data_IF_022227665438
#
_entry.id   IF_022227665438
#
_cell.length_a   1.000
_cell.length_b   1.000
_cell.length_c   1.000
_cell.angle_alpha   90.00
_cell.angle_beta   90.00
_cell.angle_gamma   90.00
#
_symmetry.space_group_name_H-M   'P 1'
#
loop_
_entity.id
_entity.type
_entity.pdbx_description
1 polymer ?
#
# COMPACT_ATOMS: atom_id res chain seq x y z
N UNK A 1 -11.14 34.79 91.93
CA UNK A 1 -11.64 33.27 92.11
C UNK A 1 -11.52 32.48 91.06
N UNK A 2 -11.00 31.67 90.77
CA UNK A 2 -9.45 30.69 91.75
C UNK A 2 -9.49 29.83 90.44
N UNK A 3 -7.76 29.63 90.11
CA UNK A 3 -6.40 30.24 90.81
C UNK A 3 -6.68 31.46 90.37
N UNK A 4 -4.95 32.15 89.53
CA UNK A 4 -3.86 31.64 88.76
C UNK A 4 -3.66 30.12 88.47
N UNK A 5 -2.57 29.94 87.54
CA UNK A 5 -1.57 30.34 87.53
C UNK A 5 -1.11 29.87 85.88
N UNK A 6 0.62 30.83 86.01
CA UNK A 6 1.28 30.87 84.55
C UNK A 6 2.12 29.36 84.59
N UNK A 7 2.12 29.27 83.40
CA UNK A 7 3.42 28.25 82.94
C UNK A 7 4.12 28.78 81.65
N UNK A 8 5.40 28.10 81.60
CA UNK A 8 5.86 28.39 79.98
C UNK A 8 6.83 27.02 80.08
N UNK A 9 6.29 26.12 79.06
CA UNK A 9 7.21 24.81 78.34
C UNK A 9 7.76 25.20 77.50
N UNK A 10 8.98 25.53 76.96
CA UNK A 10 9.31 25.59 75.51
C UNK A 10 9.69 24.00 75.40
N UNK A 11 9.20 23.42 74.02
CA UNK A 11 9.36 22.17 73.58
C UNK A 11 10.18 22.41 71.56
N UNK A 12 11.10 22.46 71.76
CA UNK A 12 11.92 22.81 70.34
C UNK A 12 11.87 21.28 69.55
N UNK A 13 11.25 21.09 69.03
CA UNK A 13 10.89 19.63 68.04
C UNK A 13 11.82 20.52 66.79
N UNK A 14 12.98 20.15 66.88
CA UNK A 14 13.65 19.70 65.32
C UNK A 14 14.05 18.76 65.14
N UNK A 15 13.40 17.58 63.94
CA UNK A 15 14.57 16.76 63.28
C UNK A 15 13.88 16.10 61.91
N UNK A 16 14.24 15.95 60.97
CA UNK A 16 14.03 15.28 59.85
C UNK A 16 12.35 15.18 59.23
N UNK A 17 12.38 15.54 57.76
CA UNK A 17 12.49 15.60 56.26
C UNK A 17 11.55 14.23 56.28
N UNK A 18 10.57 14.54 55.77
CA UNK A 18 9.31 14.02 54.94
C UNK A 18 9.04 15.28 54.47
N UNK A 19 10.20 15.59 53.34
CA UNK A 19 10.13 15.73 51.69
C UNK A 19 9.72 15.27 50.88
N UNK A 20 7.94 14.62 51.03
CA UNK A 20 7.36 13.49 50.12
C UNK A 20 7.14 15.03 49.25
N UNK A 21 8.45 14.17 47.94
CA UNK A 21 8.35 14.85 46.43
C UNK A 21 7.21 13.98 46.07
N UNK A 22 6.07 14.51 45.32
CA UNK A 22 5.14 14.60 44.73
C UNK A 22 5.77 13.93 43.52
N UNK A 23 6.40 12.82 43.30
CA UNK A 23 6.37 12.16 41.52
C UNK A 23 4.84 11.86 41.83
N UNK A 24 4.30 13.05 41.02
CA UNK A 24 3.04 12.73 39.67
C UNK A 24 4.17 11.71 39.04
N UNK A 25 3.71 10.75 39.17
CA UNK A 25 4.40 9.45 38.69
C UNK A 25 3.25 9.17 37.31
N UNK A 26 2.36 9.79 36.29
CA UNK A 26 1.90 9.81 35.68
C UNK A 26 2.78 9.41 34.40
N UNK A 27 1.95 8.03 34.89
CA UNK A 27 1.75 7.44 33.29
C UNK A 27 1.01 8.12 32.37
N UNK A 28 1.14 8.89 31.82
CA UNK A 28 0.84 9.57 31.23
C UNK A 28 0.49 8.57 29.50
N UNK A 29 -0.65 8.15 29.15
CA UNK A 29 -0.70 7.75 28.24
C UNK A 29 -0.08 8.15 26.68
N UNK A 30 0.10 7.83 25.75
CA UNK A 30 0.73 8.30 24.46
C UNK A 30 -0.61 8.49 24.08
N UNK A 31 -1.98 8.41 24.26
CA UNK A 31 -3.28 8.83 24.04
C UNK A 31 -3.57 10.26 24.51
N UNK A 32 -3.00 10.48 25.64
CA UNK A 32 -3.45 11.34 26.52
C UNK A 32 -2.05 12.53 26.21
N UNK A 33 -1.23 12.03 26.16
CA UNK A 33 0.11 13.02 25.63
C UNK A 33 -0.40 13.48 23.88
N UNK A 34 -0.67 12.52 23.33
CA UNK A 34 -1.75 13.40 22.20
C UNK A 34 -2.72 14.01 21.74
N UNK A 35 -3.47 14.00 22.87
CA UNK A 35 -4.93 14.82 23.29
C UNK A 35 -4.80 15.92 24.01
N UNK A 36 -3.54 16.59 24.31
CA UNK A 36 -2.73 17.44 25.40
C UNK A 36 -2.57 18.75 23.50
N UNK A 37 -2.24 18.20 22.49
CA UNK A 37 -1.56 18.58 21.38
C UNK A 37 -0.29 19.67 22.04
N UNK A 38 0.19 19.52 23.05
CA UNK A 38 1.02 19.87 23.33
C UNK A 38 2.70 19.58 23.24
N UNK A 39 3.17 20.22 22.74
CA UNK A 39 4.52 19.08 22.48
C UNK A 39 5.48 18.48 23.37
N UNK A 40 6.10 17.24 22.99
CA UNK A 40 6.65 16.71 24.01
C UNK A 40 8.03 17.68 24.57
N UNK A 41 8.68 17.60 25.66
CA UNK A 41 9.59 18.39 26.36
C UNK A 41 10.78 17.76 25.31
N UNK A 42 10.83 16.76 24.97
CA UNK A 42 11.67 16.17 23.72
C UNK A 42 11.09 15.16 22.75
N UNK A 43 11.06 16.08 21.70
CA UNK A 43 10.96 16.08 20.08
C UNK A 43 11.44 14.82 19.38
N UNK A 44 12.82 14.96 19.66
CA UNK A 44 13.50 13.86 18.60
C UNK A 44 13.28 12.25 19.31
N UNK A 45 13.46 12.41 20.66
CA UNK A 45 13.03 11.01 21.24
C UNK A 45 11.54 10.67 20.77
N UNK A 46 10.72 11.60 20.84
CA UNK A 46 9.20 10.96 20.78
C UNK A 46 9.19 10.58 19.00
N UNK A 47 9.78 11.33 17.90
CA UNK A 47 9.85 10.83 17.12
C UNK A 47 10.35 9.68 16.62
N UNK A 48 11.88 9.00 17.19
CA UNK A 48 12.20 8.29 17.22
C UNK A 48 11.40 7.19 17.80
N UNK A 49 11.07 7.01 19.16
CA UNK A 49 9.94 5.77 19.65
C UNK A 49 8.61 5.61 18.71
N UNK A 50 7.94 6.52 18.08
CA UNK A 50 7.28 6.21 17.04
C UNK A 50 7.67 5.98 16.02
N UNK A 51 8.36 6.44 15.32
CA UNK A 51 9.72 5.31 14.11
C UNK A 51 9.87 3.87 14.45
N UNK A 52 10.56 3.83 15.63
CA UNK A 52 11.09 2.36 16.28
C UNK A 52 9.55 1.31 16.17
N UNK A 53 8.82 1.92 16.91
CA UNK A 53 7.08 0.93 17.05
C UNK A 53 6.43 0.98 15.51
N UNK A 54 6.69 2.01 14.63
CA UNK A 54 5.88 1.88 13.66
C UNK A 54 6.66 0.84 12.39
N UNK A 55 8.19 0.97 12.64
CA UNK A 55 9.05 0.07 12.10
C UNK A 55 8.28 -1.62 12.10
N UNK A 56 7.90 -2.06 13.37
CA UNK A 56 7.09 -3.21 13.82
C UNK A 56 6.03 -3.81 13.21
N UNK A 57 5.07 -2.32 12.97
CA UNK A 57 4.02 -2.28 11.94
C UNK A 57 4.63 -2.77 10.60
N UNK A 58 5.47 -2.41 10.09
CA UNK A 58 5.63 -2.27 8.60
C UNK A 58 6.51 -3.50 8.61
N UNK A 59 7.21 -4.05 9.20
CA UNK A 59 7.75 -5.50 9.81
C UNK A 59 6.51 -6.83 9.36
N UNK A 60 5.49 -6.37 10.10
CA UNK A 60 4.75 -7.40 10.42
C UNK A 60 3.33 -7.55 8.88
N UNK A 61 3.40 -6.25 8.59
CA UNK A 61 2.06 -5.69 6.96
C UNK A 61 2.64 -6.95 5.85
N UNK A 62 1.22 -7.77 6.10
CA UNK A 62 1.21 -8.64 4.63
C UNK A 62 1.49 -10.51 5.13
N UNK A 63 1.88 -10.26 6.54
CA UNK A 63 1.96 -11.52 7.52
C UNK A 63 0.70 -12.16 8.27
N UNK A 64 0.97 -12.91 9.04
CA UNK A 64 -0.62 -13.27 10.08
C UNK A 64 -0.47 -12.54 11.25
N UNK A 65 0.43 -12.29 11.33
CA UNK A 65 0.81 -11.33 12.52
C UNK A 65 0.13 -9.30 12.15
N UNK A 66 -0.20 -9.36 10.59
CA UNK A 66 -0.33 -7.93 10.74
C UNK A 66 -1.69 -7.39 11.61
N UNK A 67 -2.81 -7.81 11.61
CA UNK A 67 -3.52 -7.14 12.74
C UNK A 67 -3.26 -6.98 14.03
N UNK A 68 -2.31 -8.14 14.71
CA UNK A 68 -1.64 -8.19 16.00
C UNK A 68 -0.52 -7.02 15.95
N UNK A 69 0.32 -6.66 14.59
CA UNK A 69 0.56 -5.19 15.07
C UNK A 69 0.09 -3.69 14.99
N UNK A 70 -1.16 -3.95 14.11
CA UNK A 70 -1.42 -2.81 13.74
C UNK A 70 -2.49 -2.29 15.27
N UNK A 71 -2.78 -3.71 15.50
CA UNK A 71 -3.87 -3.27 17.26
C UNK A 71 -3.01 -3.19 18.35
N UNK A 72 -1.64 -3.50 18.37
CA UNK A 72 -0.61 -2.54 19.12
C UNK A 72 -0.24 -1.74 19.40
N UNK A 73 -0.08 -0.86 17.62
CA UNK A 73 0.07 0.78 17.44
C UNK A 73 -0.98 1.64 17.69
N UNK A 74 -2.34 1.02 17.38
CA UNK A 74 -3.49 1.47 18.09
C UNK A 74 -3.79 1.54 19.32
N UNK A 75 -3.74 0.65 20.34
CA UNK A 75 -3.36 0.54 22.01
C UNK A 75 -2.46 1.07 22.28
N UNK A 76 -1.62 1.70 21.66
CA UNK A 76 -0.19 2.76 22.48
C UNK A 76 -0.85 4.00 21.91
N UNK A 77 -1.16 4.39 21.23
CA UNK A 77 -1.23 5.91 20.01
C UNK A 77 -2.78 6.20 19.69
N UNK A 78 -3.57 5.22 20.01
CA UNK A 78 -4.99 5.77 20.10
C UNK A 78 -5.37 6.27 18.65
N UNK A 79 -4.94 5.10 17.28
CA UNK A 79 -5.24 5.25 16.33
C UNK A 79 -6.35 4.53 15.32
N UNK A 80 -6.72 4.58 14.22
CA UNK A 80 -8.00 3.46 13.83
C UNK A 80 -7.17 2.15 12.36
N UNK A 81 -5.55 2.29 12.92
CA UNK A 81 -5.07 1.02 12.02
C UNK A 81 -5.89 0.08 11.80
N UNK A 82 -6.23 -0.77 13.05
CA UNK A 82 -6.26 -1.91 13.00
C UNK A 82 -8.17 -2.31 12.51
N UNK A 83 -8.64 -0.88 12.77
CA UNK A 83 -9.84 -1.34 12.14
C UNK A 83 -10.03 -0.72 10.80
N UNK A 84 -9.03 -0.44 10.16
CA UNK A 84 -8.59 -0.45 8.24
C UNK A 84 -8.37 -1.73 7.96
N UNK A 85 -7.02 -2.07 8.39
CA UNK A 85 -6.15 -3.51 8.54
C UNK A 85 -7.25 -4.68 8.83
N UNK A 86 -8.52 -4.63 9.76
CA UNK A 86 -9.03 -6.10 9.60
C UNK A 86 -10.60 -5.62 8.75
N UNK A 87 -10.44 -4.31 8.47
CA UNK A 87 -11.67 -4.44 6.86
C UNK A 87 -10.90 -5.10 5.45
N UNK A 88 -9.71 -4.97 5.43
CA UNK A 88 -8.68 -5.89 4.19
C UNK A 88 -8.45 -6.99 4.42
N UNK A 89 -8.41 -7.56 6.01
CA UNK A 89 -8.82 -8.70 6.31
C UNK A 89 -9.91 -9.30 6.23
N UNK A 90 -10.36 -8.81 6.42
CA UNK A 90 -12.44 -9.55 6.13
C UNK A 90 -12.41 -9.27 4.49
N UNK A 91 -12.04 -8.50 4.03
CA UNK A 91 -12.08 -8.63 2.06
C UNK A 91 -11.14 -9.70 1.77
N UNK A 92 -9.85 -10.10 2.51
CA UNK A 92 -9.12 -11.52 2.46
C UNK A 92 -10.12 -12.62 2.45
N UNK A 93 -10.62 -13.21 3.94
CA UNK A 93 -10.84 -13.88 4.60
C UNK A 93 -12.54 -14.54 3.27
N UNK A 94 -13.25 -13.03 3.30
CA UNK A 94 -14.53 -13.07 2.35
C UNK A 94 -14.17 -13.77 0.80
N UNK A 95 -12.70 -13.67 0.54
CA UNK A 95 -12.89 -13.70 -0.97
C UNK A 95 -11.56 -15.11 -0.74
N UNK A 96 -10.97 -15.43 0.32
CA UNK A 96 -10.49 -16.72 0.08
C UNK A 96 -10.95 -18.10 0.44
N UNK A 97 -12.17 -17.42 1.33
CA UNK A 97 -13.43 -18.74 1.62
C UNK A 97 -14.26 -19.07 0.42
N UNK A 98 -13.37 -18.57 -0.35
CA UNK A 98 -14.05 -18.95 -1.83
C UNK A 98 -13.56 -20.35 -2.74
N UNK A 99 -12.35 -20.65 -1.80
CA UNK A 99 -11.45 -21.95 -2.48
C UNK A 99 -10.93 -22.92 -1.37
N UNK A 100 -11.33 -24.16 -1.51
CA UNK A 100 -10.20 -24.86 -1.11
C UNK A 100 -9.29 -25.63 -1.99
N UNK A 101 -8.64 -25.70 -1.74
CA UNK A 101 -7.54 -26.64 -2.54
C UNK A 101 -6.63 -26.09 -3.92
N UNK A 102 -6.13 -25.92 -4.19
CA UNK A 102 -5.23 -26.32 -5.45
C UNK A 102 -5.37 -25.42 -6.71
N UNK A 103 -4.75 -24.25 -7.46
CA UNK A 103 -4.94 -24.16 -8.50
C UNK A 103 -5.18 -24.10 -9.68
N UNK A 104 -6.85 -23.43 -9.33
CA UNK A 104 -7.87 -23.56 -9.99
C UNK A 104 -8.49 -22.33 -9.44
N UNK A 105 -9.07 -20.86 -10.17
CA UNK A 105 -10.02 -20.00 -9.78
C UNK A 105 -11.14 -20.61 -9.35
N UNK A 106 -11.96 -19.96 -8.73
CA UNK A 106 -13.04 -21.30 -8.63
C UNK A 106 -14.46 -19.96 -9.19
N UNK A 107 -13.68 -19.21 -10.10
CA UNK A 107 -14.88 -18.67 -11.04
C UNK A 107 -15.06 -18.88 -12.83
N UNK A 108 -16.26 -19.23 -12.88
CA UNK A 108 -16.29 -19.99 -14.42
C UNK A 108 -15.06 -19.10 -15.47
N UNK A 109 -14.74 -19.97 -15.96
CA UNK A 109 -13.34 -19.25 -17.08
C UNK A 109 -13.86 -18.21 -18.00
N UNK A 110 -13.28 -17.19 -18.68
CA UNK A 110 -13.66 -16.04 -19.62
C UNK A 110 -13.39 -16.45 -20.93
N UNK A 111 -14.32 -17.53 -21.26
CA UNK A 111 -13.93 -18.23 -22.67
C UNK A 111 -14.22 -17.07 -24.00
N UNK A 112 -14.95 -16.25 -23.85
CA UNK A 112 -14.80 -15.24 -24.49
C UNK A 112 -14.16 -14.01 -24.36
N UNK A 113 -13.41 -13.89 -23.62
CA UNK A 113 -12.35 -13.10 -23.50
C UNK A 113 -11.57 -12.93 -24.94
N UNK A 114 -11.33 -11.67 -25.65
CA UNK A 114 -11.01 -11.33 -27.05
C UNK A 114 -9.56 -11.23 -27.01
N UNK A 115 -8.43 -12.24 -27.70
CA UNK A 115 -7.21 -11.73 -27.87
C UNK A 115 -7.37 -11.32 -29.46
N UNK A 116 -7.40 -9.87 -29.79
CA UNK A 116 -7.54 -10.15 -31.14
C UNK A 116 -6.75 -8.17 -31.55
N UNK A 117 -6.60 -7.94 -30.54
CA UNK A 117 -5.95 -6.54 -31.27
C UNK A 117 -4.93 -6.09 -30.61
N UNK A 118 -3.77 -5.70 -31.13
CA UNK A 118 -2.35 -5.31 -30.71
C UNK A 118 -2.12 -4.36 -29.90
N UNK A 119 -1.47 -4.33 -28.59
CA UNK A 119 -1.15 -3.93 -27.75
C UNK A 119 -2.88 -3.19 -26.58
N UNK A 120 -3.83 -4.39 -26.96
CA UNK A 120 -4.70 -3.97 -25.79
C UNK A 120 -4.06 -4.30 -24.48
N UNK A 121 -5.03 -3.56 -23.57
CA UNK A 121 -4.71 -3.37 -22.18
C UNK A 121 -5.87 -4.52 -21.21
N UNK A 122 -4.99 -5.95 -20.77
CA UNK A 122 -6.44 -6.31 -20.27
C UNK A 122 -5.83 -6.08 -18.20
N UNK A 123 -6.96 -5.89 -17.51
CA UNK A 123 -7.26 -5.53 -16.36
C UNK A 123 -8.42 -6.89 -15.66
N UNK A 124 -7.88 -6.70 -14.69
CA UNK A 124 -8.38 -8.19 -13.42
C UNK A 124 -8.80 -7.82 -12.24
N UNK A 125 -9.73 -7.98 -11.16
CA UNK A 125 -9.53 -8.06 -10.11
C UNK A 125 -9.26 -9.10 -9.50
N UNK A 126 -9.34 -9.90 -8.21
CA UNK A 126 -9.21 -10.71 -7.48
C UNK A 126 -8.33 -10.97 -6.11
N UNK A 127 -7.86 -11.32 -5.14
CA UNK A 127 -6.57 -11.32 -4.24
C UNK A 127 -6.71 -12.57 -3.70
N UNK A 128 -6.77 -13.44 -4.46
CA UNK A 128 -6.74 -15.02 -4.68
C UNK A 128 -4.88 -15.48 -4.27
N UNK A 129 -3.83 -14.33 -4.62
CA UNK A 129 -3.27 -14.44 -3.84
C UNK A 129 -2.22 -12.98 -3.21
N UNK A 130 -1.09 -13.26 -2.52
CA UNK A 130 -0.73 -12.41 -1.82
C UNK A 130 -0.46 -10.95 -2.28
N UNK A 131 0.03 -11.10 -3.85
CA UNK A 131 0.16 -9.82 -4.01
C UNK A 131 -1.10 -9.05 -4.82
N UNK A 132 -2.15 -8.98 -5.24
CA UNK A 132 -3.65 -8.71 -5.22
C UNK A 132 -3.76 -8.22 -4.11
N UNK A 133 -3.84 -9.41 -3.01
CA UNK A 133 -4.28 -8.57 -1.54
C UNK A 133 -3.56 -7.68 -1.00
N UNK A 134 -1.93 -7.33 -1.74
CA UNK A 134 -0.90 -5.71 -1.18
C UNK A 134 -1.60 -4.88 -2.29
N UNK A 135 -2.27 -5.19 -3.38
CA UNK A 135 -2.63 -4.40 -4.29
C UNK A 135 -4.21 -3.69 -3.83
N UNK A 136 -4.91 -4.77 -3.42
CA UNK A 136 -6.32 -4.24 -3.12
C UNK A 136 -6.25 -2.82 -1.63
N UNK A 137 -4.93 -3.60 -0.92
CA UNK A 137 -4.14 -2.68 0.24
C UNK A 137 -4.37 -1.58 0.11
N UNK A 138 -3.25 -1.48 -0.81
CA UNK A 138 -3.21 -0.19 -1.17
C UNK A 138 -3.63 0.78 -1.85
N UNK A 139 -4.70 0.25 -3.03
CA UNK A 139 -5.05 1.02 -3.93
C UNK A 139 -6.42 1.67 -3.85
N UNK A 140 -6.71 3.06 -4.11
CA UNK A 140 -8.16 3.46 -3.87
C UNK A 140 -9.17 2.56 -4.41
N UNK A 141 -10.49 2.72 -3.94
CA UNK A 141 -11.24 1.87 -4.55
C UNK A 141 -12.73 3.15 -5.03
N UNK A 142 -12.08 3.61 -6.29
CA UNK A 142 -12.82 4.91 -6.57
C UNK A 142 -13.58 4.65 -7.67
N UNK A 143 -13.29 3.40 -8.78
CA UNK A 143 -13.58 2.71 -9.69
C UNK A 143 -14.88 2.02 -9.77
N UNK A 144 -15.89 1.66 -10.18
CA UNK A 144 -16.25 0.35 -10.78
C UNK A 144 -15.60 -0.51 -11.55
N UNK A 145 -14.83 -1.75 -10.75
CA UNK A 145 -14.38 -2.72 -11.49
C UNK A 145 -13.40 -3.15 -10.45
N UNK A 146 -12.89 -2.78 -9.61
CA UNK A 146 -11.96 -3.07 -8.53
C UNK A 146 -10.39 -3.95 -8.99
N UNK A 147 -9.97 -3.62 -9.87
CA UNK A 147 -8.59 -4.18 -10.72
C UNK A 147 -7.74 -4.18 -9.92
N UNK A 148 -7.06 -5.11 -9.93
CA UNK A 148 -5.50 -5.40 -9.09
C UNK A 148 -4.41 -5.58 -10.21
N UNK A 149 -4.66 -6.07 -11.08
CA UNK A 149 -3.76 -6.80 -12.30
C UNK A 149 -3.93 -6.39 -13.83
N UNK A 150 -2.39 -6.32 -14.33
CA UNK A 150 -2.89 -5.91 -15.23
C UNK A 150 -1.64 -6.21 -16.33
N UNK A 151 -2.20 -6.49 -18.22
CA UNK A 151 -1.31 -6.76 -18.67
C UNK A 151 -1.00 -5.99 -20.30
N UNK A 152 -0.54 -6.27 -21.21
CA UNK A 152 -0.76 -5.83 -22.24
C UNK A 152 -0.56 -7.00 -23.72
N UNK A 153 -1.25 -6.91 -24.11
CA UNK A 153 -1.06 -8.41 -25.37
C UNK A 153 -0.74 -7.55 -26.70
N UNK A 154 0.73 -8.74 -26.78
CA UNK A 154 2.02 -9.04 -27.98
C UNK A 154 0.91 -9.46 -28.72
N UNK A 155 0.51 -9.34 -30.10
CA UNK A 155 -0.43 -10.27 -30.93
C UNK A 155 0.34 -10.92 -31.71
N UNK A 156 1.26 -10.34 -31.41
CA UNK A 156 2.53 -11.26 -32.70
C UNK A 156 3.15 -12.85 -31.65
N UNK A 157 3.13 -12.63 -30.31
CA UNK A 157 3.66 -13.84 -30.11
C UNK A 157 2.12 -14.55 -29.73
N UNK A 158 0.82 -14.55 -29.83
CA UNK A 158 -0.47 -14.92 -29.80
C UNK A 158 -0.65 -16.27 -30.81
N UNK A 159 -0.82 -17.18 -30.09
CA UNK A 159 -0.98 -18.70 -30.86
C UNK A 159 -2.90 -18.64 -30.95
N UNK A 160 -3.54 -18.53 -31.64
CA UNK A 160 -5.20 -19.02 -31.08
C UNK A 160 -5.07 -20.44 -31.20
N UNK A 161 -3.99 -21.14 -32.07
CA UNK A 161 -4.19 -22.77 -31.19
C UNK A 161 -3.53 -23.18 -30.19
N UNK A 162 -2.60 -22.53 -29.14
CA UNK A 162 -2.09 -22.98 -28.18
C UNK A 162 -2.08 -21.51 -27.46
N UNK A 163 -3.22 -21.55 -26.57
CA UNK A 163 -3.05 -20.49 -25.20
C UNK A 163 -2.09 -20.67 -24.36
N UNK A 164 -1.39 -21.38 -24.42
CA UNK A 164 -0.32 -22.01 -23.60
C UNK A 164 0.78 -21.01 -24.10
N UNK A 165 0.76 -20.60 -25.14
CA UNK A 165 2.04 -19.83 -25.36
C UNK A 165 2.03 -17.99 -24.82
N UNK A 166 3.06 -18.00 -24.02
CA UNK A 166 3.58 -16.53 -23.33
C UNK A 166 3.01 -14.96 -23.98
N UNK A 167 2.30 -14.70 -24.71
CA UNK A 167 1.93 -13.01 -24.88
C UNK A 167 1.35 -12.03 -24.58
N UNK A 168 1.31 -12.05 -23.54
CA UNK A 168 0.86 -10.47 -22.09
C UNK A 168 1.83 -9.76 -21.52
N UNK A 169 2.42 -9.10 -21.76
CA UNK A 169 4.19 -8.68 -20.68
C UNK A 169 2.71 -7.56 -19.47
N UNK A 170 3.38 -8.61 -18.34
CA UNK A 170 3.00 -8.24 -17.16
C UNK A 170 4.03 -8.06 -15.99
N UNK A 171 4.02 -8.23 -15.17
CA UNK A 171 4.81 -8.19 -13.56
C UNK A 171 4.15 -9.73 -13.11
N UNK A 172 5.10 -10.95 -12.83
CA UNK A 172 4.82 -11.70 -12.28
C UNK A 172 5.28 -12.63 -10.84
N UNK A 173 5.47 -12.85 -10.05
CA UNK A 173 6.21 -13.22 -8.79
C UNK A 173 7.67 -12.64 -8.77
N UNK A 174 8.51 -13.01 -9.99
CA UNK A 174 10.38 -13.00 -10.21
C UNK A 174 10.13 -10.80 -10.93
N UNK A 175 9.05 -10.09 -10.51
CA UNK A 175 9.11 -8.91 -11.29
C UNK A 175 8.30 -9.16 -12.76
N UNK A 176 8.71 -8.10 -13.55
CA UNK A 176 8.42 -8.57 -14.80
C UNK A 176 8.87 -9.64 -15.84
N UNK A 177 7.34 -10.43 -16.39
CA UNK A 177 7.72 -11.23 -16.68
C UNK A 177 5.91 -11.50 -18.13
N UNK A 178 5.92 -12.57 -18.28
CA UNK A 178 5.00 -13.04 -19.15
C UNK A 178 3.74 -13.93 -18.40
N UNK A 179 2.82 -13.58 -19.17
CA UNK A 179 1.43 -14.74 -18.54
C UNK A 179 0.79 -15.09 -20.12
N UNK A 180 0.03 -16.30 -19.97
CA UNK A 180 -0.69 -17.03 -21.13
C UNK A 180 -2.34 -16.20 -21.15
N UNK A 181 -2.73 -16.52 -22.62
CA UNK A 181 -4.08 -16.34 -23.01
C UNK A 181 -4.84 -17.23 -21.94
N UNK A 182 -4.30 -18.61 -21.79
CA UNK A 182 -5.34 -19.46 -20.91
C UNK A 182 -5.39 -19.11 -19.23
N UNK A 183 -3.98 -18.47 -19.12
CA UNK A 183 -3.86 -17.87 -17.75
C UNK A 183 -4.95 -16.90 -17.62
N UNK A 184 -5.09 -16.06 -18.39
CA UNK A 184 -6.20 -14.86 -18.56
C UNK A 184 -7.39 -14.97 -18.40
N UNK A 185 -7.90 -16.13 -19.56
CA UNK A 185 -9.10 -16.76 -19.05
C UNK A 185 -9.73 -17.32 -17.97
N UNK A 186 -8.81 -17.28 -16.88
CA UNK A 186 -8.87 -17.79 -15.56
C UNK A 186 -8.39 -17.20 -14.52
N UNK A 187 -8.27 -15.73 -15.07
CA UNK A 187 -8.87 -14.42 -14.13
C UNK A 187 -10.02 -13.90 -13.87
N UNK A 188 -9.98 -13.41 -12.63
CA UNK A 188 -11.38 -12.98 -12.01
C UNK A 188 -11.55 -11.64 -12.20
N UNK A 189 -13.13 -10.88 -12.47
CA UNK A 189 -13.48 -9.65 -12.88
C UNK A 189 -12.44 -9.07 -13.59
N UNK A 190 -12.13 -9.80 -14.99
CA UNK A 190 -11.63 -8.92 -16.05
C UNK A 190 -12.03 -7.84 -17.16
N UNK A 191 -11.51 -7.00 -17.94
CA UNK A 191 -12.05 -6.28 -18.78
C UNK A 191 -10.76 -6.03 -19.59
N UNK A 192 -11.17 -6.04 -21.27
CA UNK A 192 -9.84 -5.50 -22.01
C UNK A 192 -10.60 -4.34 -22.49
N UNK A 193 -9.52 -3.37 -22.53
CA UNK A 193 -9.33 -1.82 -22.61
C UNK A 193 -8.75 -1.80 -24.17
N UNK A 194 -9.37 -1.63 -25.26
CA UNK A 194 -8.55 -1.40 -26.45
C UNK A 194 -8.30 -0.20 -26.48
N UNK A 195 -7.42 0.09 -26.98
CA UNK A 195 -6.72 1.50 -27.42
C UNK A 195 -7.80 2.42 -28.15
N UNK A 196 -8.09 3.55 -27.73
CA UNK A 196 -8.83 4.48 -28.62
C UNK A 196 -8.63 4.87 -29.79
N UNK A 197 -7.14 4.88 -30.14
CA UNK A 197 -6.74 5.27 -31.75
C UNK A 197 -5.78 4.04 -31.86
N UNK A 198 -5.94 4.29 -32.93
CA UNK A 198 -5.06 3.01 -33.88
C UNK A 198 -3.62 2.84 -33.62
N UNK A 199 -3.08 2.22 -33.07
CA UNK A 199 -1.65 1.97 -33.08
C UNK A 199 -0.04 2.29 -34.14
N UNK A 200 0.69 2.77 -34.21
CA UNK A 200 1.38 2.22 -35.13
C UNK A 200 2.34 1.37 -34.71
N UNK A 201 2.22 0.12 -35.52
CA UNK A 201 2.60 -1.26 -35.21
C UNK A 201 4.37 -1.22 -35.17
N UNK A 202 5.01 -0.94 -35.95
CA UNK A 202 6.39 -0.92 -35.67
C UNK A 202 6.87 -0.15 -34.54
N UNK A 203 6.08 0.76 -33.96
CA UNK A 203 6.56 1.70 -32.48
C UNK A 203 6.00 0.63 -31.69
N UNK A 204 4.74 0.13 -31.73
CA UNK A 204 4.35 -1.13 -30.89
C UNK A 204 5.64 -2.09 -30.51
N UNK A 205 6.13 -3.22 -31.76
CA UNK A 205 6.46 -3.66 -31.58
C UNK A 205 8.09 -3.25 -31.18
N UNK A 206 8.73 -2.10 -31.66
CA UNK A 206 9.77 -1.54 -30.85
C UNK A 206 9.69 -1.08 -29.52
N UNK A 207 8.28 -0.92 -28.42
CA UNK A 207 8.13 -1.00 -27.28
C UNK A 207 7.83 -2.70 -26.53
N UNK A 208 7.07 -3.02 -27.18
CA UNK A 208 7.13 -4.89 -26.52
C UNK A 208 8.73 -4.90 -26.50
N UNK A 209 9.42 -5.44 -27.38
CA UNK A 209 10.60 -5.33 -27.64
C UNK A 209 11.70 -5.29 -26.80
N UNK A 210 11.16 -3.24 -26.75
CA UNK A 210 11.66 -3.31 -25.69
C UNK A 210 11.88 -3.99 -23.96
N UNK A 211 10.44 -4.07 -23.63
CA UNK A 211 10.27 -4.96 -22.73
C UNK A 211 10.59 -6.65 -22.29
N UNK A 212 10.84 -7.18 -23.67
CA UNK A 212 11.08 -9.01 -23.61
C UNK A 212 12.42 -8.72 -23.42
N UNK A 213 13.33 -8.24 -22.60
CA UNK A 213 14.70 -8.48 -21.66
C UNK A 213 13.82 -8.24 -20.71
N UNK A 214 13.21 -7.50 -19.55
CA UNK A 214 12.25 -7.65 -18.77
C UNK A 214 11.80 -8.97 -18.26
N UNK A 215 10.76 -9.20 -19.33
CA UNK A 215 9.65 -10.36 -19.25
C UNK A 215 10.67 -11.74 -19.34
N UNK A 216 11.28 -11.97 -20.28
CA UNK A 216 12.56 -12.91 -20.22
C UNK A 216 11.96 -13.51 -18.67
N UNK A 217 11.69 -14.88 -19.17
CA UNK A 217 11.60 -15.64 -17.55
C UNK A 217 12.96 -16.54 -17.37
N UNK A 218 14.26 -16.29 -17.66
CA UNK A 218 15.53 -16.42 -17.50
C UNK A 218 16.23 -15.49 -16.68
N UNK A 219 15.75 -14.55 -16.37
CA UNK A 219 15.69 -13.00 -16.19
C UNK A 219 15.33 -12.85 -14.80
N UNK A 220 16.55 -13.25 -14.11
CA UNK A 220 16.29 -13.74 -12.34
C UNK A 220 16.38 -12.30 -11.22
N UNK A 221 17.24 -11.15 -11.96
CA UNK A 221 17.91 -9.96 -11.20
C UNK A 221 16.65 -8.85 -10.88
N UNK A 222 15.38 -9.32 -10.55
CA UNK A 222 14.05 -8.85 -10.15
C UNK A 222 13.24 -9.01 -9.36
N UNK A 223 12.79 -7.86 -9.14
CA UNK A 223 11.35 -8.20 -7.78
C UNK A 223 10.07 -7.55 -7.97
N UNK A 224 8.82 -8.01 -6.87
CA UNK A 224 7.33 -7.62 -7.39
C UNK A 224 7.05 -6.73 -6.35
N UNK A 225 6.72 -5.74 -6.50
CA UNK A 225 6.20 -4.49 -5.94
C UNK A 225 5.67 -3.15 -5.86
N UNK A 226 4.85 -2.80 -5.85
CA UNK A 226 4.63 -1.17 -5.84
C UNK A 226 5.94 -0.51 -4.28
N UNK A 227 6.11 -1.31 -3.73
CA UNK A 227 7.11 -0.72 -2.83
C UNK A 227 8.75 -1.53 -2.53
N UNK A 228 9.84 -1.34 -2.48
CA UNK A 228 11.03 -2.55 -2.64
C UNK A 228 10.94 -2.88 -1.08
N UNK A 229 11.34 -4.52 -1.14
CA UNK A 229 10.66 -5.53 0.09
C UNK A 229 9.20 -5.75 0.00
N UNK A 230 8.62 -5.39 -0.90
CA UNK A 230 7.50 -5.89 -0.93
C UNK A 230 5.75 -5.14 -0.15
N UNK A 231 6.64 -4.99 1.14
CA UNK A 231 5.88 -4.28 2.31
C UNK A 231 5.94 -2.67 2.83
N UNK A 232 7.51 -2.74 2.82
CA UNK A 232 7.73 -1.24 3.48
C UNK A 232 7.23 -0.25 2.14
N UNK A 233 5.97 0.58 2.93
CA UNK A 233 5.14 1.36 1.95
C UNK A 233 6.17 2.85 2.11
N UNK A 234 6.86 3.16 2.68
CA UNK A 234 8.29 3.94 2.55
C UNK A 234 8.93 4.19 1.52
N UNK A 235 9.20 2.66 1.05
CA UNK A 235 9.83 2.51 -0.32
C UNK A 235 9.23 2.69 -1.60
N UNK A 236 8.56 3.41 -1.77
CA UNK A 236 7.95 3.55 -3.00
C UNK A 236 8.60 3.32 -4.03
N UNK A 237 8.92 2.51 -5.09
CA UNK A 237 8.88 1.83 -6.59
C UNK A 237 8.68 3.04 -7.44
N UNK A 238 9.98 3.43 -7.62
CA UNK A 238 10.11 4.64 -8.86
C UNK A 238 9.44 4.17 -10.41
N UNK A 239 8.85 4.96 -11.10
CA UNK A 239 8.38 4.26 -12.21
C UNK A 239 10.16 3.92 -13.37
N UNK A 240 10.94 4.93 -12.67
CA UNK A 240 12.20 4.37 -13.63
C UNK A 240 12.84 3.70 -13.23
N UNK A 241 13.02 2.48 -11.69
CA UNK A 241 13.48 1.85 -11.47
C UNK A 241 13.12 0.40 -12.53
N UNK A 242 14.37 -0.49 -12.65
CA UNK A 242 14.34 -1.86 -13.22
C UNK A 242 14.63 -2.73 -12.64
N UNK A 243 14.56 -2.82 -11.18
CA UNK A 243 14.95 -3.87 -10.59
C UNK A 243 13.14 -4.76 -9.51
N UNK A 244 12.70 -3.79 -9.17
CA UNK A 244 11.22 -3.78 -8.50
C UNK A 244 10.37 -3.64 -9.73
N UNK A 245 9.12 -4.27 -10.29
CA UNK A 245 8.38 -4.45 -10.71
C UNK A 245 6.59 -4.86 -10.56
N UNK A 246 5.82 -4.05 -10.87
CA UNK A 246 4.24 -4.74 -10.88
C UNK A 246 3.99 -4.29 -12.02
N UNK A 247 2.68 -5.02 -12.44
CA UNK A 247 1.55 -5.21 -13.32
C UNK A 247 1.79 -4.10 -14.01
N UNK A 248 0.70 -3.18 -13.59
CA UNK A 248 0.25 -1.48 -14.32
C UNK A 248 1.70 -1.02 -14.83
N UNK A 249 3.18 -1.34 -14.11
CA UNK A 249 4.19 -0.79 -14.52
C UNK A 249 4.93 -1.04 -15.73
N UNK A 250 4.56 -2.34 -16.01
CA UNK A 250 5.23 -3.35 -17.13
C UNK A 250 4.45 -2.39 -18.43
N UNK A 251 2.88 -2.43 -17.83
CA UNK A 251 2.08 -2.12 -18.85
C UNK A 251 2.20 -0.47 -19.36
N UNK A 252 2.64 0.38 -18.40
CA UNK A 252 3.13 1.69 -18.76
C UNK A 252 4.02 1.77 -19.19
N UNK A 253 5.48 1.08 -18.64
CA UNK A 253 6.45 1.32 -19.89
C UNK A 253 6.29 0.63 -21.55
N UNK A 254 5.56 -0.09 -21.64
CA UNK A 254 4.92 -0.49 -22.82
C UNK A 254 4.33 1.03 -23.79
N UNK A 255 3.64 1.63 -23.46
CA UNK A 255 3.22 2.73 -23.59
C UNK A 255 4.01 4.09 -23.83
N UNK A 256 4.89 3.87 -22.64
CA UNK A 256 5.18 5.65 -22.34
C UNK A 256 6.74 4.98 -23.35
N UNK A 257 7.15 3.93 -23.93
CA UNK A 257 8.36 3.58 -24.76
C UNK A 257 7.73 3.64 -26.80
N UNK A 258 6.01 3.79 -26.61
CA UNK A 258 5.45 3.73 -27.75
C UNK A 258 5.27 5.52 -27.90
N UNK A 259 4.96 5.64 -27.11
CA UNK A 259 5.17 7.40 -26.81
C UNK A 259 3.91 7.90 -26.15
N UNK A 260 3.60 7.70 -25.78
CA UNK A 260 1.81 7.58 -24.73
C UNK A 260 1.95 7.60 -22.97
N UNK A 261 1.58 8.57 -22.52
CA UNK A 261 1.85 8.33 -21.07
C UNK A 261 0.42 8.30 -20.56
N UNK A 262 0.20 6.61 -19.94
CA UNK A 262 -1.54 6.12 -19.72
C UNK A 262 -1.19 5.96 -18.09
N UNK A 263 -0.65 6.62 -17.34
CA UNK A 263 -0.84 7.25 -16.25
C UNK A 263 -1.89 8.78 -16.23
N UNK A 264 -3.28 8.52 -16.15
CA UNK A 264 -3.85 9.70 -16.17
C UNK A 264 -3.39 10.75 -14.99
N UNK A 265 -2.96 10.20 -13.60
CA UNK A 265 -2.95 11.16 -12.77
C UNK A 265 -4.20 11.84 -11.83
N UNK A 266 -5.70 11.00 -12.04
CA UNK A 266 -6.45 11.53 -12.57
C UNK A 266 -7.44 12.38 -11.23
N UNK A 267 -7.95 13.76 -11.45
CA UNK A 267 -8.24 13.96 -9.71
C UNK A 267 -9.52 12.98 -9.62
N UNK A 268 -10.36 12.27 -10.76
CA UNK A 268 -11.43 11.65 -10.24
C UNK A 268 -10.87 10.25 -9.30
N UNK A 269 -9.25 10.05 -9.08
CA UNK A 269 -8.90 8.94 -8.08
C UNK A 269 -8.62 9.61 -7.21
N UNK A 270 -9.72 9.36 -5.57
CA UNK A 270 -9.62 9.73 -4.58
C UNK A 270 -8.80 8.40 -3.53
N UNK A 271 -7.75 8.76 -3.12
CA UNK A 271 -6.44 8.55 -3.00
C UNK A 271 -6.88 8.16 -1.29
N UNK A 272 -7.69 9.17 -0.63
CA UNK A 272 -8.16 8.90 0.59
C UNK A 272 -9.14 7.81 1.15
N UNK A 273 -9.49 7.00 0.18
CA UNK A 273 -10.25 5.76 0.43
C UNK A 273 -9.14 4.62 0.24
N UNK A 274 -7.83 5.02 0.45
CA UNK A 274 -7.01 3.72 0.33
C UNK A 274 -6.54 3.48 1.61
N UNK A 275 -5.51 2.29 1.86
CA UNK A 275 -5.40 1.68 3.06
C UNK A 275 -4.05 2.66 3.02
N UNK A 276 -3.35 2.81 2.54
CA UNK A 276 -1.97 3.41 2.27
C UNK A 276 -1.94 4.66 2.94
N UNK A 277 -3.36 5.39 2.67
CA UNK A 277 -3.67 6.80 2.85
C UNK A 277 -3.79 6.95 4.63
N UNK A 278 -4.33 5.92 4.97
CA UNK A 278 -4.88 5.71 6.20
C UNK A 278 -4.04 5.47 7.19
N UNK A 279 -3.55 4.76 6.76
CA UNK A 279 -2.07 4.25 7.84
C UNK A 279 -0.21 5.64 7.77
N UNK A 280 -0.72 6.28 6.66
CA UNK A 280 -0.05 7.33 6.51
C UNK A 280 -0.45 8.29 7.14
N UNK A 281 -2.04 8.88 7.17
CA UNK A 281 -2.50 9.54 7.96
C UNK A 281 -2.43 9.66 9.47
N UNK A 282 -2.32 8.20 9.58
CA UNK A 282 -2.36 8.05 11.33
C UNK A 282 -1.06 7.92 11.75
N UNK A 283 0.04 7.41 11.26
CA UNK A 283 1.38 7.58 11.48
C UNK A 283 1.87 9.01 11.69
N UNK A 284 1.49 9.82 10.82
CA UNK A 284 2.22 11.12 10.73
C UNK A 284 1.00 11.97 12.03
N UNK A 285 0.08 11.44 11.93
CA UNK A 285 -0.87 12.03 13.13
C UNK A 285 -0.34 11.88 14.22
N UNK A 286 0.30 10.56 14.94
CA UNK A 286 1.16 10.17 16.45
C UNK A 286 2.18 11.01 16.73
N UNK A 287 3.22 10.57 14.76
CA UNK A 287 4.08 11.80 14.75
C UNK A 287 4.46 12.69 15.39
N UNK A 288 3.25 13.68 14.55
CA UNK A 288 3.14 15.06 14.50
C UNK A 288 2.18 15.52 15.15
N UNK A 289 1.59 15.09 16.38
CA UNK A 289 0.10 15.57 16.67
C UNK A 289 0.43 16.94 17.21
N UNK A 290 1.87 17.16 18.16
CA UNK A 290 2.02 18.54 17.95
C UNK A 290 1.98 19.68 17.23
N UNK A 291 1.91 19.12 16.05
CA UNK A 291 2.37 19.88 14.52
C UNK A 291 1.66 19.95 13.12
N UNK A 292 0.70 20.32 13.15
CA UNK A 292 -0.65 20.42 12.42
C UNK A 292 0.23 20.90 10.88
N UNK A 293 0.78 21.43 11.01
CA UNK A 293 2.12 21.88 9.81
C UNK A 293 2.67 21.22 9.20
N UNK A 294 3.81 20.20 10.47
CA UNK A 294 4.65 19.33 9.58
C UNK A 294 4.04 17.85 9.27
N UNK A 295 2.77 17.82 10.46
CA UNK A 295 1.54 16.78 9.87
C UNK A 295 0.89 16.64 8.40
N UNK A 296 0.34 17.98 8.20
CA UNK A 296 -0.37 18.20 6.50
C UNK A 296 0.93 18.00 5.85
N UNK A 297 2.09 18.52 6.35
CA UNK A 297 3.53 18.66 5.01
C UNK A 297 3.72 16.79 4.72
N UNK A 298 3.89 16.60 5.38
CA UNK A 298 4.41 15.10 5.61
C UNK A 298 3.37 14.38 4.71
N UNK A 299 2.37 14.50 4.93
CA UNK A 299 1.38 13.29 4.61
C UNK A 299 1.34 13.41 3.00
N UNK A 300 1.40 15.34 2.62
CA UNK A 300 1.15 15.41 1.20
C UNK A 300 2.05 15.12 0.54
N UNK A 301 3.53 15.47 1.21
CA UNK A 301 4.70 15.22 0.26
C UNK A 301 4.48 13.67 0.10
N UNK A 302 4.27 12.27 1.00
CA UNK A 302 4.43 11.26 1.03
C UNK A 302 3.27 10.89 -0.50
N UNK A 303 2.06 11.00 -0.59
CA UNK A 303 0.74 10.83 -1.13
C UNK A 303 1.18 11.52 -2.42
N UNK A 304 1.49 12.52 -2.83
CA UNK A 304 2.21 13.14 -3.91
C UNK A 304 3.40 12.43 -4.63
N UNK A 305 4.58 11.77 -3.71
CA UNK A 305 5.31 10.74 -4.40
C UNK A 305 4.94 9.33 -4.61
N UNK A 306 3.96 8.68 -3.65
CA UNK A 306 2.85 7.80 -4.15
C UNK A 306 2.32 7.91 -5.58
N UNK A 307 1.45 9.06 -5.58
CA UNK A 307 0.87 9.53 -7.17
C UNK A 307 1.85 9.63 -8.42
N UNK A 308 2.66 10.38 -8.11
CA UNK A 308 3.37 10.16 -8.80
C UNK A 308 4.67 9.03 -9.41
N UNK A 309 4.30 7.87 -8.88
CA UNK A 309 5.35 6.61 -9.32
C UNK A 309 4.01 5.88 -9.37
N UNK A 310 3.03 5.49 -8.20
CA UNK A 310 2.51 4.27 -8.28
C UNK A 310 1.21 4.18 -9.77
N UNK A 311 1.43 3.69 -10.59
CA UNK A 311 0.29 3.35 -11.78
C UNK A 311 -0.45 2.42 -11.20
N UNK A 312 -1.75 3.41 -11.01
CA UNK A 312 -3.14 2.41 -10.87
C UNK A 312 -3.70 1.59 -11.77
N UNK A 313 -4.45 0.70 -12.20
CA UNK A 313 -5.35 0.16 -12.91
C UNK A 313 -6.67 1.17 -13.43
N UNK A 314 -7.28 1.72 -12.45
CA UNK A 314 -8.11 2.70 -12.34
C UNK A 314 -7.36 4.33 -13.20
N UNK A 315 -6.28 4.44 -13.58
CA UNK A 315 -5.59 5.34 -13.79
C UNK A 315 -5.71 4.90 -15.59
N UNK A 316 -5.49 3.74 -15.71
CA UNK A 316 -5.21 3.48 -17.00
C UNK A 316 -6.44 3.40 -17.99
N UNK A 317 -7.37 2.94 -16.79
CA UNK A 317 -8.79 3.08 -17.32
C UNK A 317 -9.43 4.00 -17.84
N UNK A 318 -9.03 5.28 -16.90
CA UNK A 318 -9.22 6.96 -17.31
C UNK A 318 -8.13 7.36 -18.50
N UNK A 319 -6.91 7.09 -18.83
CA UNK A 319 -5.94 7.53 -19.92
C UNK A 319 -6.83 7.67 -21.17
N UNK A 320 -6.45 8.71 -21.89
CA UNK A 320 -7.50 9.58 -22.93
C UNK A 320 -7.09 8.37 -23.63
N UNK A 321 -6.25 7.69 -24.41
CA UNK A 321 -5.57 6.62 -25.65
C UNK A 321 -6.40 5.41 -25.53
#
# INVERSE_FOLDING_TARGET
>A
MKKLLLCLTVLTVVLVGCKKELSYDVSDSKIDVIKSGVAPADIDAWEAEVDADFAAVLEALGSDGDLEALAAFDAKYGTDMEATGSRFAAARAARSGSSSSSGSSSYPALTNMPFNKDGAVYVSGGTDDLVGTVVDWVSPKTLPGSYYHAAVLDLDKYDPNNENVYCLETAISKGAGYETAYQWRTKVNAAVLNPKYSLNKSKLDSAQAYMDYYCDMNNTNMEYGFFKNTVNIFNVVTKADTYTWYCTKVVWWVYNKYGWDIDSNSSQIDWTTSGLYTIVKDYYAVRYFYSSSKKKKAINDYMATAKANIVLAEEIMLSPY
#
